data_IF_419267670012
#
_entry.id   IF_419267670012
#
_cell.length_a   1.000
_cell.length_b   1.000
_cell.length_c   1.000
_cell.angle_alpha   90.00
_cell.angle_beta   90.00
_cell.angle_gamma   90.00
#
_symmetry.space_group_name_H-M   'P 1'
#
loop_
_entity.id
_entity.type
_entity.pdbx_description
1 polymer ?
#
# COMPACT_ATOMS: atom_id res chain seq x y z
N UNK A 1 -42.44 6.19 -3.90
CA UNK A 1 -41.34 5.93 -3.41
C UNK A 1 -40.28 6.44 -3.50
N UNK A 2 -39.36 7.11 -2.61
CA UNK A 2 -38.59 8.33 -2.58
C UNK A 2 -36.97 7.15 -2.40
N UNK A 3 -36.05 6.95 -3.87
CA UNK A 3 -34.93 6.90 -3.47
C UNK A 3 -34.33 7.64 -2.77
N UNK A 4 -33.86 7.72 -1.66
CA UNK A 4 -32.98 8.00 -0.95
C UNK A 4 -31.45 8.21 -1.57
N UNK A 5 -31.48 9.25 -2.13
CA UNK A 5 -30.11 9.67 -2.85
C UNK A 5 -28.94 9.49 -1.84
N UNK A 6 -28.37 8.42 -1.62
CA UNK A 6 -27.15 7.67 -0.81
C UNK A 6 -26.24 8.85 -1.23
N UNK A 7 -25.51 9.02 -0.03
CA UNK A 7 -24.19 9.79 -0.23
C UNK A 7 -23.06 9.37 -0.39
N UNK A 8 -21.90 10.37 -1.49
CA UNK A 8 -21.16 9.57 -1.79
C UNK A 8 -19.92 8.95 -0.86
N UNK A 9 -20.50 9.61 0.88
CA UNK A 9 -19.76 8.84 1.71
C UNK A 9 -19.91 7.66 2.12
N UNK A 10 -21.49 7.99 2.48
CA UNK A 10 -22.40 6.37 2.28
C UNK A 10 -22.04 5.29 1.76
N UNK A 11 -22.20 5.44 0.64
CA UNK A 11 -22.02 4.34 -0.28
C UNK A 11 -20.57 3.88 -0.19
N UNK A 12 -19.56 4.85 -0.27
CA UNK A 12 -17.82 4.41 0.05
C UNK A 12 -18.17 3.95 1.60
N UNK A 13 -18.52 3.58 2.63
CA UNK A 13 -18.90 3.19 4.32
C UNK A 13 -19.55 1.51 3.74
N UNK A 14 -20.80 1.48 3.07
CA UNK A 14 -21.26 0.44 2.53
C UNK A 14 -20.13 -0.55 2.02
N UNK A 15 -19.26 -0.20 1.07
CA UNK A 15 -18.14 -0.92 0.13
C UNK A 15 -17.13 -1.48 1.31
N UNK A 16 -16.92 -0.32 1.91
CA UNK A 16 -15.74 -0.63 2.70
C UNK A 16 -16.33 -1.85 4.02
N UNK A 17 -17.51 -1.84 4.26
CA UNK A 17 -18.34 -2.90 5.23
C UNK A 17 -18.11 -4.05 4.63
N UNK A 18 -18.67 -4.23 3.54
CA UNK A 18 -18.63 -5.41 2.58
C UNK A 18 -17.11 -5.93 2.07
N UNK A 19 -16.29 -5.33 1.74
CA UNK A 19 -15.35 -5.67 1.43
C UNK A 19 -14.30 -6.25 2.96
N UNK A 20 -14.38 -5.13 4.21
CA UNK A 20 -13.90 -6.22 5.23
C UNK A 20 -14.48 -7.38 5.75
N UNK A 21 -15.97 -8.04 5.36
CA UNK A 21 -16.35 -8.74 6.14
C UNK A 21 -16.40 -9.92 4.54
N UNK A 22 -16.21 -9.55 2.75
CA UNK A 22 -15.88 -10.74 2.21
C UNK A 22 -14.22 -11.25 2.37
N UNK A 23 -13.24 -9.97 2.61
CA UNK A 23 -11.65 -10.47 2.91
C UNK A 23 -11.77 -11.18 4.51
N UNK A 24 -12.04 -10.95 5.79
CA UNK A 24 -12.21 -11.76 6.72
C UNK A 24 -12.97 -13.42 6.42
N UNK A 25 -13.74 -13.60 5.85
CA UNK A 25 -14.34 -14.97 5.31
C UNK A 25 -13.40 -15.67 4.31
N UNK A 26 -12.53 -14.86 3.78
CA UNK A 26 -11.68 -15.11 2.90
C UNK A 26 -10.99 -16.65 2.81
N UNK A 27 -10.80 -17.47 2.23
CA UNK A 27 -10.08 -18.69 2.47
C UNK A 27 -9.00 -19.01 1.46
N UNK A 28 -7.62 -19.15 1.58
CA UNK A 28 -6.56 -19.56 1.11
C UNK A 28 -6.01 -17.93 0.83
N UNK A 29 -6.25 -17.41 1.63
CA UNK A 29 -5.59 -15.58 1.62
C UNK A 29 -4.32 -15.63 1.53
N UNK A 30 -3.27 -16.54 1.44
CA UNK A 30 -1.90 -16.14 1.23
C UNK A 30 -1.52 -17.18 -0.13
N UNK A 31 -2.37 -18.41 -0.64
CA UNK A 31 -2.19 -18.36 -1.98
C UNK A 31 -2.60 -17.46 -2.82
N UNK A 32 -3.28 -16.68 -2.57
CA UNK A 32 -4.36 -15.78 -3.39
C UNK A 32 -3.53 -13.99 -3.38
N UNK A 33 -2.77 -13.90 -2.36
CA UNK A 33 -1.48 -12.90 -2.22
C UNK A 33 -0.12 -13.59 -2.93
N UNK A 34 -0.37 -14.56 -2.82
CA UNK A 34 1.39 -15.25 -3.85
C UNK A 34 1.18 -14.99 -5.23
N UNK A 35 -0.09 -15.42 -5.49
CA UNK A 35 -0.72 -15.55 -7.20
C UNK A 35 -0.74 -13.89 -7.78
N UNK A 36 -1.42 -12.77 -6.80
CA UNK A 36 -1.36 -11.41 -7.00
C UNK A 36 -0.23 -10.61 -6.94
N UNK A 37 0.73 -11.22 -6.03
CA UNK A 37 2.41 -10.75 -6.05
C UNK A 37 3.07 -10.92 -7.42
N UNK A 38 3.04 -12.32 -7.77
CA UNK A 38 3.74 -13.00 -8.08
C UNK A 38 2.85 -12.68 -10.09
N UNK A 39 2.01 -11.91 -10.58
CA UNK A 39 1.37 -10.97 -11.57
C UNK A 39 1.92 -9.86 -11.44
N UNK A 40 2.00 -9.06 -10.11
CA UNK A 40 2.73 -7.69 -10.03
C UNK A 40 4.00 -7.58 -10.39
N UNK A 41 4.77 -8.84 -9.81
CA UNK A 41 5.86 -8.69 -10.35
C UNK A 41 6.92 -8.95 -11.84
N UNK A 42 5.56 -9.65 -11.89
CA UNK A 42 5.67 -10.12 -13.22
C UNK A 42 5.16 -9.10 -14.61
N UNK A 43 4.63 -7.90 -13.78
CA UNK A 43 4.51 -6.66 -14.76
C UNK A 43 5.42 -6.09 -16.01
N UNK A 44 5.46 -5.55 -16.89
CA UNK A 44 6.36 -5.19 -17.97
C UNK A 44 6.90 -3.45 -16.61
N UNK A 45 6.36 -3.04 -16.20
CA UNK A 45 6.53 -1.83 -15.29
C UNK A 45 7.33 -2.26 -14.09
N UNK A 46 6.86 -3.13 -13.22
CA UNK A 46 7.64 -3.62 -12.67
C UNK A 46 8.99 -3.78 -12.66
N UNK A 47 9.33 -4.81 -13.80
CA UNK A 47 10.57 -5.08 -14.70
C UNK A 47 11.60 -3.41 -14.98
N UNK A 48 10.96 -2.83 -15.70
CA UNK A 48 11.64 -1.24 -15.62
C UNK A 48 11.45 -0.38 -14.67
N UNK A 49 11.00 -0.21 -13.76
CA UNK A 49 10.83 0.50 -12.60
C UNK A 49 12.37 -0.20 -11.69
N UNK A 50 12.90 1.29 -11.13
CA UNK A 50 14.13 0.60 -10.33
C UNK A 50 13.50 1.31 -9.10
N UNK A 51 12.78 2.50 -8.39
CA UNK A 51 12.30 2.75 -7.31
C UNK A 51 10.91 2.46 -7.56
N UNK A 52 10.67 1.45 -6.57
CA UNK A 52 8.98 0.59 -6.06
C UNK A 52 8.71 1.24 -4.55
N UNK A 53 7.43 1.57 -4.69
CA UNK A 53 6.57 1.72 -3.54
C UNK A 53 5.51 0.37 -3.33
N UNK A 54 6.02 -0.44 -2.13
CA UNK A 54 5.10 -1.31 -1.75
C UNK A 54 4.93 -1.08 -0.72
N UNK A 55 3.25 -1.11 -0.19
CA UNK A 55 2.65 -1.04 1.28
C UNK A 55 2.94 -2.09 2.20
N UNK A 56 3.12 -1.98 3.26
CA UNK A 56 3.48 -3.40 4.16
C UNK A 56 2.05 -3.56 4.68
N UNK A 57 1.65 -5.01 4.39
CA UNK A 57 -0.08 -5.22 4.68
C UNK A 57 -0.24 -5.13 6.00
N UNK A 58 -1.82 -5.01 6.05
CA UNK A 58 -2.06 -5.17 7.06
C UNK A 58 -3.75 -5.91 7.86
N UNK A 59 -3.61 -6.48 9.06
CA UNK A 59 -4.97 -7.26 8.59
C UNK A 59 -5.38 -8.58 7.65
N UNK A 60 -6.22 -8.13 7.16
CA UNK A 60 -6.32 -9.05 6.06
C UNK A 60 -6.49 -8.62 4.19
N UNK A 61 -5.68 -7.56 4.40
CA UNK A 61 -4.81 -7.13 3.12
C UNK A 61 -4.13 -8.37 1.69
N UNK A 62 -4.02 -8.28 0.81
CA UNK A 62 -2.78 -8.81 0.14
C UNK A 62 -1.54 -8.85 0.96
N UNK A 63 -0.97 -10.11 0.92
CA UNK A 63 0.55 -9.97 1.72
C UNK A 63 1.72 -9.97 0.95
N UNK A 64 1.97 -8.26 0.99
CA UNK A 64 3.01 -8.19 0.27
C UNK A 64 4.19 -8.25 1.09
N UNK A 65 4.16 -8.47 2.24
CA UNK A 65 5.52 -8.53 3.27
C UNK A 65 6.63 -9.83 3.04
N UNK A 66 5.76 -10.63 2.19
CA UNK A 66 6.93 -11.89 2.26
C UNK A 66 7.28 -11.96 1.05
N UNK A 67 7.41 -11.00 -0.01
CA UNK A 67 7.95 -10.56 -1.19
C UNK A 67 8.68 -9.67 -1.47
N UNK A 68 8.77 -8.97 0.01
CA UNK A 68 10.12 -7.84 0.28
C UNK A 68 11.16 -8.02 0.03
N UNK A 69 11.43 -9.08 0.70
CA UNK A 69 12.84 -9.85 0.64
C UNK A 69 13.13 -10.35 -1.15
N UNK A 70 12.61 -10.58 -1.28
CA UNK A 70 13.06 -10.96 -2.95
C UNK A 70 12.90 -9.69 -3.92
N UNK A 71 12.30 -8.47 -3.63
CA UNK A 71 12.44 -6.80 -4.47
C UNK A 71 13.73 -6.59 -3.55
N UNK A 72 14.15 -6.51 -2.89
CA UNK A 72 15.58 -5.97 -2.29
C UNK A 72 16.48 -6.85 -2.77
N UNK A 73 16.59 -7.95 -2.78
CA UNK A 73 17.89 -8.88 -3.79
C UNK A 73 17.87 -8.73 -4.85
N UNK A 74 17.06 -8.48 -5.76
CA UNK A 74 16.55 -7.67 -6.89
C UNK A 74 17.72 -6.40 -7.67
N UNK A 75 17.89 -5.78 -6.31
CA UNK A 75 19.10 -4.39 -6.62
C UNK A 75 18.02 -3.85 -7.09
N UNK A 76 16.51 -3.71 -6.71
CA UNK A 76 15.65 -2.51 -6.51
C UNK A 76 15.75 -1.80 -5.54
N UNK A 77 15.19 -0.16 -5.51
CA UNK A 77 15.21 0.70 -4.64
C UNK A 77 13.53 0.32 -4.05
N UNK A 78 13.34 -0.56 -3.02
CA UNK A 78 11.88 -0.73 -2.18
C UNK A 78 11.90 0.71 -1.08
N UNK A 79 10.58 1.19 -1.04
CA UNK A 79 9.98 1.79 -0.28
C UNK A 79 8.83 1.44 -0.09
N UNK A 80 8.75 1.73 1.46
CA UNK A 80 7.22 1.56 1.91
C UNK A 80 6.72 2.83 2.57
N UNK A 81 5.53 2.76 2.78
CA UNK A 81 5.50 3.95 3.20
C UNK A 81 4.70 3.44 5.05
N UNK A 82 4.73 4.81 5.95
CA UNK A 82 4.58 4.97 7.32
C UNK A 82 3.69 6.25 7.36
N UNK A 83 2.85 6.30 8.49
CA UNK A 83 2.27 7.29 8.97
C UNK A 83 2.74 8.24 10.10
N UNK A 84 3.08 9.19 10.52
CA UNK A 84 3.92 10.23 11.34
C UNK A 84 2.82 10.13 11.93
N UNK A 85 3.36 10.82 13.37
CA UNK A 85 2.65 11.23 14.41
C UNK A 85 1.22 12.27 14.20
N UNK A 86 1.66 12.72 13.22
CA UNK A 86 0.68 14.17 12.86
C UNK A 86 -0.48 13.36 11.58
N UNK A 87 -0.37 12.37 11.28
CA UNK A 87 -0.82 11.31 10.54
C UNK A 87 -0.75 11.45 8.74
N UNK A 88 0.12 12.15 8.47
CA UNK A 88 0.72 12.00 7.18
C UNK A 88 1.11 10.58 6.99
N UNK A 89 1.81 10.34 5.38
CA UNK A 89 2.04 9.21 4.90
C UNK A 89 3.65 9.63 4.28
N UNK A 90 4.03 9.78 5.03
CA UNK A 90 5.52 9.47 4.83
C UNK A 90 6.66 8.06 3.59
N UNK A 91 7.17 8.62 3.18
CA UNK A 91 8.02 7.63 2.48
C UNK A 91 9.58 7.19 3.15
N UNK A 92 9.56 5.64 3.31
CA UNK A 92 10.87 5.24 3.49
C UNK A 92 11.67 4.39 3.05
N UNK A 93 13.03 4.55 2.24
CA UNK A 93 14.20 3.40 1.92
C UNK A 93 14.26 2.18 2.60
N UNK A 94 13.62 0.96 2.11
CA UNK A 94 13.72 0.08 2.85
C UNK A 94 15.15 -0.69 1.83
N UNK A 95 16.40 -0.54 3.32
CA UNK A 95 17.87 -1.90 2.38
C UNK A 95 17.47 -3.31 3.47
N UNK A 96 17.19 -3.41 4.32
CA UNK A 96 16.74 -4.59 4.86
C UNK A 96 15.54 -5.00 5.85
N UNK A 97 14.78 -6.03 5.92
CA UNK A 97 13.80 -6.03 6.83
C UNK A 97 13.79 -5.84 8.38
N UNK A 98 15.14 -5.75 8.57
CA UNK A 98 15.35 -5.66 10.35
C UNK A 98 15.09 -4.30 10.28
N UNK A 99 14.98 -3.46 9.51
CA UNK A 99 14.55 -1.60 9.70
C UNK A 99 13.39 -1.67 10.05
N UNK A 100 12.38 -2.75 10.13
CA UNK A 100 10.80 -2.83 10.41
C UNK A 100 10.80 -3.49 11.87
N UNK A 101 9.94 -3.00 12.70
CA UNK A 101 8.99 -3.14 14.17
C UNK A 101 8.08 -3.27 13.67
N UNK A 102 7.40 -4.05 14.69
CA UNK A 102 6.16 -4.04 14.91
C UNK A 102 5.29 -2.84 15.69
N UNK A 103 4.79 -1.94 14.64
CA UNK A 103 4.23 -0.56 15.75
C UNK A 103 3.01 -0.91 15.88
N UNK A 104 2.39 0.49 16.36
CA UNK A 104 1.01 0.46 17.36
C UNK A 104 0.05 -0.20 17.06
N UNK A 105 -0.12 -0.56 15.94
CA UNK A 105 -1.36 -1.35 15.21
C UNK A 105 -0.84 -2.71 15.00
N UNK A 106 0.15 -3.08 15.45
CA UNK A 106 0.45 -4.82 15.07
C UNK A 106 1.19 -4.63 13.55
N UNK A 107 1.51 -3.45 12.67
CA UNK A 107 1.87 -3.62 11.42
C UNK A 107 3.70 -3.62 11.51
N UNK A 108 3.77 -4.18 10.69
CA UNK A 108 5.11 -3.74 10.43
C UNK A 108 5.62 -2.43 10.10
N UNK A 109 5.93 -1.64 10.70
CA UNK A 109 6.50 0.06 10.20
C UNK A 109 8.20 -0.04 10.17
N UNK A 110 8.40 1.10 9.59
CA UNK A 110 10.09 1.73 9.89
C UNK A 110 10.33 1.75 11.88
N UNK A 111 11.54 1.12 11.70
CA UNK A 111 11.89 1.73 13.22
C UNK A 111 12.18 3.26 14.03
N UNK A 112 11.59 3.39 14.70
CA UNK A 112 11.32 5.36 14.81
C UNK A 112 12.75 5.94 14.92
N UNK A 113 14.04 5.09 15.39
CA UNK A 113 15.25 5.42 15.15
C UNK A 113 15.50 5.98 13.68
N UNK A 114 15.04 5.09 12.39
CA UNK A 114 15.31 5.20 11.59
C UNK A 114 14.55 6.16 10.95
N UNK A 115 13.37 6.45 11.17
CA UNK A 115 12.68 7.37 10.32
C UNK A 115 13.05 8.46 9.84
N UNK A 116 13.66 9.19 10.80
CA UNK A 116 13.96 10.44 10.40
C UNK A 116 15.56 10.66 9.83
N UNK A 117 16.11 9.89 9.18
CA UNK A 117 17.07 9.61 9.11
C UNK A 117 17.27 10.05 7.46
N UNK A 118 17.93 11.32 7.07
CA UNK A 118 17.62 11.78 5.65
C UNK A 118 18.14 10.78 4.44
N UNK A 119 18.59 9.87 4.68
CA UNK A 119 19.30 8.91 3.82
C UNK A 119 17.99 7.87 3.52
N UNK A 120 17.26 7.88 4.41
CA UNK A 120 15.91 6.83 4.45
C UNK A 120 14.84 7.91 4.10
N UNK A 121 14.67 8.91 3.68
CA UNK A 121 13.59 9.49 2.69
C UNK A 121 13.48 9.51 1.58
N UNK A 122 12.28 9.40 0.88
CA UNK A 122 11.93 9.30 -0.47
C UNK A 122 11.27 10.22 -0.66
N UNK A 123 11.61 11.25 -1.84
CA UNK A 123 10.31 11.96 -2.29
C UNK A 123 9.07 10.93 -3.21
N UNK A 124 7.84 10.90 -3.23
CA UNK A 124 7.40 10.22 -4.38
C UNK A 124 7.67 10.56 -5.56
N UNK A 125 8.07 11.50 -5.89
CA UNK A 125 8.70 11.70 -7.42
C UNK A 125 9.37 11.09 -7.60
N UNK A 126 9.69 10.32 -6.90
CA UNK A 126 10.98 9.45 -7.15
C UNK A 126 10.76 7.99 -7.59
N UNK A 127 8.99 7.98 -7.33
CA UNK A 127 8.74 6.25 -7.30
C UNK A 127 8.39 6.29 -8.82
N UNK A 128 8.79 4.89 -9.00
CA UNK A 128 8.50 4.76 -10.84
C UNK A 128 7.58 3.65 -10.60
N UNK A 129 6.77 2.64 -9.85
CA UNK A 129 6.10 2.16 -9.87
C UNK A 129 5.14 2.24 -8.09
N UNK A 130 4.08 2.19 -8.23
CA UNK A 130 3.14 3.08 -6.70
C UNK A 130 2.29 1.27 -6.86
N UNK A 131 2.68 0.93 -5.85
CA UNK A 131 1.26 -0.28 -5.52
C UNK A 131 0.47 0.39 -4.68
N UNK A 132 -0.70 0.36 -4.64
CA UNK A 132 -1.98 1.31 -4.07
C UNK A 132 -2.46 0.48 -3.61
N UNK A 133 -2.87 0.41 -1.83
CA UNK A 133 -3.61 -0.84 -1.37
C UNK A 133 -5.23 -0.02 -1.48
N UNK A 134 -6.30 -0.44 -0.74
CA UNK A 134 -7.68 -0.07 -1.39
C UNK A 134 -8.19 -1.40 -0.46
N UNK A 135 -9.72 -1.15 -0.46
CA UNK A 135 -10.73 -2.18 0.27
C UNK A 135 -11.45 -2.29 -1.11
N UNK A 136 -11.70 -1.70 -2.30
CA UNK A 136 -12.09 -1.70 -3.30
C UNK A 136 -12.29 -0.98 -4.35
N UNK A 137 -11.77 -1.93 -5.81
CA UNK A 137 -11.60 -1.26 -6.79
C UNK A 137 -12.73 -1.50 -7.83
N UNK A 138 -13.03 -0.68 -8.67
CA UNK A 138 -13.54 -0.62 -10.07
C UNK A 138 -12.89 -0.97 -11.31
N UNK A 139 -13.92 -1.42 -12.21
CA UNK A 139 -12.73 -2.13 -14.20
C UNK A 139 -12.48 -0.34 -14.46
N UNK A 140 -12.84 0.84 -13.74
CA UNK A 140 -12.01 2.23 -14.76
C UNK A 140 -11.37 2.68 -13.47
N UNK A 141 -10.31 2.14 -12.84
CA UNK A 141 -9.96 2.59 -12.04
C UNK A 141 -9.94 3.03 -10.42
N UNK A 142 -11.13 3.14 -11.06
CA UNK A 142 -12.28 3.99 -9.12
C UNK A 142 -11.66 2.91 -8.20
N UNK A 143 -10.97 4.03 -6.90
CA UNK A 143 -10.55 3.42 -5.77
C UNK A 143 -11.46 3.77 -4.44
N UNK A 144 -11.49 2.78 -3.99
CA UNK A 144 -12.23 2.65 -2.43
C UNK A 144 -11.11 2.89 -1.22
N UNK A 145 -10.07 3.48 -0.77
CA UNK A 145 -9.70 3.42 0.60
C UNK A 145 -10.47 3.44 2.06
N UNK A 146 -9.50 3.31 3.04
CA UNK A 146 -9.75 3.03 3.88
C UNK A 146 -10.51 4.43 4.84
N UNK A 147 -10.34 5.51 4.11
CA UNK A 147 -11.02 7.09 4.11
C UNK A 147 -10.24 7.88 5.06
N UNK A 148 -9.09 7.72 5.49
CA UNK A 148 -8.57 8.77 5.72
C UNK A 148 -6.85 9.96 4.41
N UNK A 149 -7.48 9.31 3.18
CA UNK A 149 -7.12 9.67 2.10
C UNK A 149 -5.94 10.30 1.89
N UNK A 150 -4.92 9.01 2.61
CA UNK A 150 -3.34 8.99 2.54
C UNK A 150 -2.79 8.60 1.38
N UNK A 151 -3.28 8.41 0.42
CA UNK A 151 -2.63 7.63 -1.21
C UNK A 151 -2.98 8.45 -2.14
N UNK A 152 -4.58 9.37 -1.81
CA UNK A 152 -5.12 10.12 -2.50
C UNK A 152 -4.29 11.96 -2.73
N UNK A 153 -3.85 11.82 -1.47
CA UNK A 153 -2.70 13.14 -0.70
C UNK A 153 -1.33 12.88 -1.23
N UNK A 154 -1.00 11.89 -1.62
CA UNK A 154 0.48 11.16 -1.72
C UNK A 154 0.38 11.04 -3.28
N UNK A 155 -0.56 10.70 -4.03
CA UNK A 155 -0.31 10.46 -5.60
C UNK A 155 -0.93 11.78 -5.98
N UNK A 156 -1.82 12.98 -5.51
CA UNK A 156 -1.47 14.45 -5.84
C UNK A 156 -0.04 14.89 -6.81
N UNK A 157 1.06 14.19 -5.90
CA UNK A 157 2.21 14.80 -5.85
C UNK A 157 3.04 13.85 -6.23
N UNK A 158 2.68 12.74 -7.30
CA UNK A 158 3.76 11.46 -7.48
C UNK A 158 3.52 11.88 -9.11
N UNK A 159 4.55 11.65 -9.70
CA UNK A 159 5.28 11.62 -11.25
C UNK A 159 3.85 10.56 -11.94
N UNK A 160 3.48 11.80 -13.02
CA UNK A 160 2.08 11.31 -14.13
C UNK A 160 2.43 9.76 -14.71
N UNK A 161 3.87 9.81 -14.73
CA UNK A 161 4.13 8.01 -15.73
C UNK A 161 4.55 7.04 -14.57
N UNK A 162 4.74 7.38 -13.13
CA UNK A 162 4.33 6.78 -12.02
C UNK A 162 3.43 5.37 -11.78
#
# INVERSE_FOLDING_TARGET
>A
MTETISTGAERKAAIRKIAFANRRNQDNKDDLSRGIMQTFMGLPEYADALTIMFYVDVRAEVRTRFDLPKALKQGKRVVVPWCNDEGELELFHLESMDELEIGMYKILEPAPELRNLPEKRVEVTELDLIMVPGVGFDSRGGRTGMGKGYYDKCLEHARRDA
#
